data_IF_813748828089
#
_entry.id   IF_813748828089
#
_cell.length_a   1.000
_cell.length_b   1.000
_cell.length_c   1.000
_cell.angle_alpha   90.00
_cell.angle_beta   90.00
_cell.angle_gamma   90.00
#
_symmetry.space_group_name_H-M   'P 1'
#
loop_
_entity.id
_entity.type
_entity.pdbx_description
1 polymer ?
#
# COMPACT_ATOMS: atom_id res chain seq x y z
N UNK A 1 -9.98 10.16 -0.45
CA UNK A 1 -9.50 8.75 0.21
C UNK A 1 -8.89 8.61 -1.37
N UNK A 2 -7.44 8.19 -0.46
CA UNK A 2 -6.51 7.60 -1.45
C UNK A 2 -6.00 6.59 -0.70
N UNK A 3 -5.69 5.58 -1.75
CA UNK A 3 -5.25 4.28 -1.82
C UNK A 3 -4.33 3.88 -2.44
N UNK A 4 -2.93 3.71 -1.95
CA UNK A 4 -1.98 3.38 -2.02
C UNK A 4 -1.85 1.91 -2.47
N UNK A 5 -1.28 1.23 -3.50
CA UNK A 5 -1.21 -0.18 -3.31
C UNK A 5 0.27 -0.52 -3.94
N UNK A 6 0.90 -1.47 -3.66
CA UNK A 6 1.90 -2.30 -4.12
C UNK A 6 2.43 -2.92 -3.19
N UNK A 7 3.25 -4.14 -3.41
CA UNK A 7 3.75 -5.15 -2.68
C UNK A 7 4.92 -4.97 -1.80
N UNK A 8 5.47 -5.34 -0.55
CA UNK A 8 6.18 -5.10 0.33
C UNK A 8 7.13 -4.46 -0.48
N UNK A 9 8.17 -4.10 0.12
CA UNK A 9 9.29 -3.32 -0.49
C UNK A 9 9.12 -2.43 -1.37
N UNK A 10 8.16 -2.04 -2.07
CA UNK A 10 7.36 -1.38 -3.14
C UNK A 10 7.95 0.52 -3.21
N UNK A 11 8.33 0.83 -2.24
CA UNK A 11 8.79 2.33 -2.05
C UNK A 11 7.49 3.01 -1.35
N UNK A 12 6.07 2.09 -1.15
CA UNK A 12 5.05 3.22 -0.60
C UNK A 12 5.33 4.18 0.03
N UNK A 13 5.87 4.23 1.17
CA UNK A 13 6.69 5.38 2.02
C UNK A 13 6.79 6.43 1.20
N UNK A 14 7.94 6.13 0.59
CA UNK A 14 8.51 7.21 -0.76
C UNK A 14 7.46 8.11 -0.77
N UNK A 15 6.66 6.89 -1.74
CA UNK A 15 5.31 7.80 -2.40
C UNK A 15 4.63 8.64 -1.71
N UNK A 16 4.14 8.33 -0.71
CA UNK A 16 3.28 8.69 0.38
C UNK A 16 4.06 10.49 0.95
N UNK A 17 5.45 10.74 1.19
CA UNK A 17 6.55 11.61 1.11
C UNK A 17 6.09 12.45 0.07
N UNK A 18 6.17 12.03 -1.16
CA UNK A 18 6.09 13.00 -2.26
C UNK A 18 4.72 13.10 -2.32
N UNK A 19 3.74 12.76 -2.64
CA UNK A 19 2.08 12.75 -2.64
C UNK A 19 1.91 14.26 -2.28
N UNK A 20 2.87 14.75 -0.70
CA UNK A 20 2.74 15.85 -0.12
C UNK A 20 0.94 16.24 0.08
N UNK A 21 0.37 15.10 0.79
CA UNK A 21 -0.96 14.76 1.37
C UNK A 21 -1.07 15.83 2.73
N UNK A 22 -1.42 16.34 2.82
CA UNK A 22 -2.17 17.15 4.11
C UNK A 22 -2.20 16.42 5.40
N UNK A 23 -1.41 17.18 6.49
CA UNK A 23 -0.88 16.45 7.70
C UNK A 23 -2.23 15.60 8.06
N UNK A 24 -3.93 16.28 7.87
CA UNK A 24 -4.86 15.91 8.41
C UNK A 24 -5.72 14.15 7.82
N UNK A 25 -4.54 13.65 6.77
CA UNK A 25 -4.86 11.97 6.49
C UNK A 25 -4.55 11.47 7.80
N UNK A 26 -5.57 10.52 7.83
CA UNK A 26 -5.31 9.21 8.71
C UNK A 26 -4.91 8.15 7.90
N UNK A 27 -3.62 7.71 8.50
CA UNK A 27 -2.94 6.47 7.49
C UNK A 27 -3.69 5.29 8.40
N UNK A 28 -4.33 4.44 7.39
CA UNK A 28 -4.86 3.26 7.69
C UNK A 28 -3.73 2.06 6.88
N UNK A 29 -3.32 1.27 7.78
CA UNK A 29 -2.24 0.28 7.53
C UNK A 29 -1.93 -0.88 9.11
N UNK A 30 -2.16 -1.64 8.48
CA UNK A 30 -1.92 -2.90 9.75
C UNK A 30 -0.51 -2.80 10.18
N UNK A 31 0.40 -2.84 9.02
CA UNK A 31 1.65 -3.26 9.04
C UNK A 31 2.32 -2.13 10.22
N UNK A 32 2.02 -0.79 10.47
CA UNK A 32 1.95 -0.28 11.03
C UNK A 32 1.52 -0.58 13.12
N UNK A 33 0.44 -1.11 12.76
CA UNK A 33 -0.12 -1.69 14.17
C UNK A 33 0.98 -3.13 14.25
N UNK A 34 1.43 -3.42 13.25
CA UNK A 34 2.17 -4.61 13.44
C UNK A 34 3.85 -4.26 14.28
N UNK A 35 4.40 -3.43 13.79
CA UNK A 35 5.46 -2.94 14.28
C UNK A 35 5.47 -2.57 15.68
N UNK A 36 4.80 -1.46 15.92
CA UNK A 36 4.24 -1.39 17.29
C UNK A 36 4.27 -2.19 18.32
N UNK A 37 3.22 -3.04 17.81
CA UNK A 37 2.66 -4.94 19.38
C UNK A 37 3.66 -5.74 18.89
N UNK A 38 4.01 -6.16 18.16
CA UNK A 38 4.69 -7.55 18.13
C UNK A 38 6.00 -7.40 18.98
N UNK A 39 6.92 -5.93 18.81
CA UNK A 39 7.60 -5.82 20.07
C UNK A 39 7.51 -5.81 21.65
N UNK A 40 6.24 -5.40 21.97
CA UNK A 40 5.67 -5.41 22.94
C UNK A 40 5.30 -6.72 23.76
N UNK A 41 4.87 -7.37 22.70
CA UNK A 41 4.85 -9.02 23.20
C UNK A 41 5.96 -10.07 23.38
N UNK A 42 7.00 -9.51 22.81
CA UNK A 42 8.62 -10.21 22.66
C UNK A 42 8.40 -10.93 21.42
N UNK A 43 7.53 -10.65 20.25
CA UNK A 43 7.28 -11.23 19.27
C UNK A 43 8.43 -10.60 18.08
N UNK A 44 9.58 -11.55 17.12
CA UNK A 44 10.02 -10.98 15.81
C UNK A 44 9.46 -10.26 14.99
N UNK A 45 9.31 -9.08 14.58
CA UNK A 45 9.33 -8.13 13.60
C UNK A 45 9.90 -8.91 11.79
N UNK A 46 10.57 -10.10 11.83
CA UNK A 46 10.88 -10.83 11.03
C UNK A 46 9.82 -12.22 10.82
N UNK A 47 9.49 -12.02 10.33
CA UNK A 47 8.00 -12.96 10.11
C UNK A 47 8.31 -14.68 9.54
N UNK A 48 9.78 -14.91 9.15
CA UNK A 48 9.94 -16.32 8.98
C UNK A 48 10.80 -17.03 10.44
N UNK A 49 10.34 -16.30 11.85
CA UNK A 49 11.29 -16.16 12.75
C UNK A 49 10.14 -16.46 13.96
N UNK A 50 10.08 -17.28 15.15
CA UNK A 50 9.29 -17.28 16.16
C UNK A 50 8.51 -18.18 15.77
N UNK A 51 7.28 -18.06 16.93
CA UNK A 51 5.96 -18.72 17.12
C UNK A 51 4.91 -18.23 16.15
N UNK A 52 4.97 -18.53 14.49
CA UNK A 52 3.85 -18.16 13.75
C UNK A 52 2.63 -18.50 13.90
N UNK A 53 1.99 -19.62 14.64
CA UNK A 53 0.52 -19.50 14.79
C UNK A 53 0.37 -18.39 16.07
N UNK A 54 1.16 -17.87 16.75
CA UNK A 54 0.75 -16.70 17.79
C UNK A 54 0.79 -15.48 16.95
N UNK A 55 1.79 -15.29 15.87
CA UNK A 55 1.97 -14.10 14.92
C UNK A 55 1.01 -12.99 13.75
N UNK A 56 0.28 -15.24 13.37
CA UNK A 56 -0.93 -15.11 12.51
C UNK A 56 -2.00 -14.89 13.62
N UNK A 57 -2.72 -14.97 14.88
CA UNK A 57 -3.62 -14.89 14.83
C UNK A 57 -3.15 -13.23 15.33
N UNK A 58 -2.72 -13.08 16.32
CA UNK A 58 -2.45 -11.13 16.67
C UNK A 58 -2.51 -10.42 15.11
N UNK A 59 -1.80 -10.54 14.14
CA UNK A 59 -1.47 -10.16 13.03
C UNK A 59 -3.74 -10.03 12.91
N UNK A 60 -4.25 -11.23 12.89
CA UNK A 60 -5.87 -10.94 12.47
C UNK A 60 -6.25 -10.41 13.45
N UNK A 61 -5.76 -9.84 14.70
CA UNK A 61 -6.72 -9.66 15.26
C UNK A 61 -6.24 -7.77 15.23
N UNK A 62 -5.26 -7.27 14.94
CA UNK A 62 -4.51 -6.18 14.25
C UNK A 62 -5.49 -5.49 12.75
N UNK A 63 -5.79 -6.63 12.19
CA UNK A 63 -6.61 -6.73 10.75
C UNK A 63 -7.57 -5.97 11.39
N UNK A 64 -8.32 -6.84 12.37
CA UNK A 64 -9.53 -6.00 12.82
C UNK A 64 -9.45 -4.56 13.38
N UNK A 65 -8.71 -4.40 14.03
CA UNK A 65 -8.86 -3.00 14.42
C UNK A 65 -8.66 -2.12 13.93
N UNK A 66 -7.31 -2.63 12.66
CA UNK A 66 -7.57 -1.82 11.67
C UNK A 66 -8.74 -1.11 10.69
N UNK A 67 -8.99 -2.37 10.42
CA UNK A 67 -10.28 -2.13 10.09
C UNK A 67 -11.73 -1.60 10.57
N UNK A 68 -11.99 -1.50 11.91
CA UNK A 68 -12.37 -0.62 13.52
C UNK A 68 -11.98 0.73 12.88
N UNK A 69 -10.73 0.86 13.20
CA UNK A 69 -10.12 2.14 12.91
C UNK A 69 -10.53 2.93 11.39
N UNK A 70 -10.55 2.21 11.01
CA UNK A 70 -11.12 2.86 9.33
C UNK A 70 -12.58 3.55 9.25
N UNK A 71 -13.33 2.21 9.64
CA UNK A 71 -15.08 2.68 9.86
C UNK A 71 -15.11 3.66 11.28
N UNK A 72 -14.21 3.97 12.27
CA UNK A 72 -14.35 5.36 12.96
C UNK A 72 -14.15 6.32 11.93
N UNK A 73 -13.49 6.22 11.18
CA UNK A 73 -12.84 7.58 11.05
C UNK A 73 -13.48 8.14 9.49
N UNK A 74 -14.27 6.97 8.73
CA UNK A 74 -15.31 6.94 7.81
C UNK A 74 -16.53 7.62 8.18
N UNK A 75 -17.10 7.44 9.41
CA UNK A 75 -18.35 7.78 10.15
C UNK A 75 -17.93 9.43 10.68
N UNK A 76 -16.61 10.02 11.10
CA UNK A 76 -16.19 11.24 11.02
C UNK A 76 -16.13 12.21 9.72
N UNK A 77 -15.82 11.71 9.00
CA UNK A 77 -15.97 12.21 7.52
C UNK A 77 -14.35 12.30 7.18
N UNK A 78 -13.53 11.77 7.68
CA UNK A 78 -12.32 11.92 8.11
C UNK A 78 -11.19 12.01 6.71
N UNK A 79 -10.32 12.47 5.91
CA UNK A 79 -9.64 12.18 5.02
C UNK A 79 -8.87 11.19 5.53
N UNK A 80 -8.76 9.76 4.55
CA UNK A 80 -7.77 8.55 4.31
C UNK A 80 -6.66 8.34 3.80
N UNK A 81 -5.80 8.07 3.99
CA UNK A 81 -4.92 7.13 3.46
C UNK A 81 -4.51 5.90 3.74
N UNK A 82 -5.12 4.93 3.07
CA UNK A 82 -5.06 3.32 2.63
C UNK A 82 -3.92 2.77 2.22
N UNK A 83 -2.86 2.21 3.04
CA UNK A 83 -1.50 1.92 2.29
C UNK A 83 -2.22 -0.01 2.23
N UNK A 84 -1.90 -0.46 1.49
CA UNK A 84 -2.21 -2.01 0.97
C UNK A 84 -1.53 -2.58 -0.09
N UNK A 85 -1.18 -3.86 0.21
CA UNK A 85 -0.47 -4.69 -0.53
C UNK A 85 -0.69 -4.85 -2.15
N UNK A 86 -2.53 -4.86 -1.95
CA UNK A 86 -3.26 -4.51 -3.80
C UNK A 86 -2.89 -6.22 -4.00
N UNK A 87 -2.41 -7.01 -3.52
CA UNK A 87 -3.03 -8.72 -3.60
C UNK A 87 -4.35 -8.71 -3.61
N UNK A 88 -4.78 -8.45 -3.05
CA UNK A 88 -6.74 -9.02 -2.81
C UNK A 88 -7.32 -7.66 -3.59
N UNK A 89 -7.56 -7.82 -4.73
CA UNK A 89 -8.04 -6.71 -5.51
C UNK A 89 -9.47 -6.49 -5.92
N UNK A 90 -10.29 -7.97 -5.38
CA UNK A 90 -11.94 -7.76 -5.06
C UNK A 90 -12.39 -7.17 -3.98
N UNK A 91 -10.97 -7.32 -2.78
CA UNK A 91 -11.36 -6.74 -1.52
C UNK A 91 -11.50 -5.26 -1.45
N UNK A 92 -10.40 -4.70 -2.20
CA UNK A 92 -10.45 -3.41 -2.29
C UNK A 92 -11.45 -2.95 -3.11
N UNK A 93 -11.77 -3.33 -4.51
CA UNK A 93 -13.25 -2.91 -5.12
C UNK A 93 -14.41 -3.21 -4.47
N UNK A 94 -14.79 -3.74 -3.94
CA UNK A 94 -15.96 -3.63 -2.72
C UNK A 94 -15.62 -2.38 -1.36
N UNK A 95 -14.51 -2.35 -0.97
CA UNK A 95 -14.30 -1.52 -0.04
C UNK A 95 -14.33 0.24 -0.99
N UNK A 96 -13.74 0.24 -1.98
CA UNK A 96 -13.72 1.27 -2.97
C UNK A 96 -15.41 1.90 -3.48
N UNK A 97 -16.19 0.83 -4.02
CA UNK A 97 -17.25 0.80 -4.24
C UNK A 97 -18.03 1.42 -2.73
N UNK A 98 -17.75 0.61 -1.83
CA UNK A 98 -18.61 0.99 -0.43
C UNK A 98 -18.32 2.59 0.42
N UNK A 99 -17.60 2.87 -0.25
CA UNK A 99 -16.80 4.37 -0.17
C UNK A 99 -17.22 5.29 -0.93
N UNK A 100 -17.23 5.26 -2.51
CA UNK A 100 -17.93 6.13 -3.31
C UNK A 100 -19.52 5.85 -2.80
N UNK A 101 -20.02 5.03 -2.51
CA UNK A 101 -21.83 4.95 -2.34
C UNK A 101 -21.75 6.02 -1.24
N UNK A 102 -21.40 6.22 -0.03
CA UNK A 102 -21.28 7.20 1.39
C UNK A 102 -21.10 8.20 1.20
N UNK A 103 -20.48 8.49 -0.31
CA UNK A 103 -20.23 10.25 -0.96
C UNK A 103 -18.47 10.23 -0.77
N UNK A 104 -17.31 9.62 -0.84
CA UNK A 104 -15.92 9.80 -0.84
C UNK A 104 -15.86 9.75 -1.82
N UNK A 105 -14.84 10.86 -2.33
CA UNK A 105 -14.10 10.87 -3.85
C UNK A 105 -12.80 9.87 -3.49
N UNK A 106 -12.71 8.61 -4.38
CA UNK A 106 -11.20 8.14 -4.19
C UNK A 106 -10.57 8.19 -4.64
N UNK A 107 -9.47 8.14 -4.72
CA UNK A 107 -8.11 8.44 -5.39
C UNK A 107 -7.26 7.23 -5.74
N UNK A 108 -6.49 6.50 -6.09
CA UNK A 108 -5.82 4.78 -6.37
C UNK A 108 -4.79 5.50 -6.74
N UNK A 109 -3.64 5.25 -6.29
CA UNK A 109 -1.93 5.39 -6.44
C UNK A 109 -1.32 3.92 -6.92
N UNK A 110 -1.00 3.31 -7.41
CA UNK A 110 -0.24 2.49 -8.04
C UNK A 110 1.43 2.10 -8.24
N UNK A 111 1.70 1.42 -7.29
CA UNK A 111 3.00 0.88 -7.40
C UNK A 111 3.52 -0.19 -8.50
N UNK A 112 3.75 -0.66 -9.28
CA UNK A 112 4.81 -1.79 -9.77
C UNK A 112 6.64 -2.00 -9.92
N UNK A 113 6.53 -3.15 -9.12
CA UNK A 113 7.52 -3.29 -9.06
C UNK A 113 8.26 -4.71 -9.60
N UNK A 114 9.09 -5.01 -10.21
CA UNK A 114 9.50 -6.73 -9.97
C UNK A 114 9.08 -7.42 -9.01
N UNK A 115 9.02 -8.57 -8.81
CA UNK A 115 9.17 -9.29 -7.47
C UNK A 115 10.25 -9.94 -6.62
N UNK A 116 11.35 -9.71 -7.66
CA UNK A 116 12.79 -9.55 -7.45
C UNK A 116 13.30 -8.40 -6.38
N UNK A 117 12.86 -7.37 -7.10
CA UNK A 117 13.21 -6.08 -6.51
C UNK A 117 12.23 -6.34 -5.01
N UNK A 118 11.41 -6.23 -5.33
CA UNK A 118 10.28 -6.32 -3.98
C UNK A 118 11.22 -7.67 -2.82
N UNK A 119 11.62 -8.67 -3.04
CA UNK A 119 12.45 -9.27 -2.69
C UNK A 119 13.62 -9.01 -2.07
N UNK A 120 14.17 -8.30 -2.64
CA UNK A 120 15.74 -7.71 -2.23
C UNK A 120 15.69 -6.49 -1.59
N UNK A 121 14.53 -5.67 -1.68
CA UNK A 121 14.19 -4.25 -0.82
C UNK A 121 13.45 -4.56 0.54
N UNK A 122 12.70 -5.59 0.90
CA UNK A 122 12.52 -6.37 1.70
C UNK A 122 13.66 -6.96 3.06
N UNK A 123 14.68 -7.75 2.23
CA UNK A 123 15.66 -8.10 3.13
C UNK A 123 16.59 -6.51 3.61
N UNK A 124 16.88 -6.12 1.98
CA UNK A 124 17.48 -4.70 2.91
C UNK A 124 17.34 -4.01 3.75
N UNK A 125 15.74 -3.92 3.90
CA UNK A 125 15.10 -2.98 4.74
C UNK A 125 15.17 -3.50 6.37
N UNK A 126 15.35 -5.12 6.55
CA UNK A 126 15.45 -5.61 7.66
C UNK A 126 17.31 -5.29 7.99
N UNK A 127 17.98 -5.59 6.97
CA UNK A 127 19.13 -5.80 7.27
C UNK A 127 19.89 -3.89 7.62
N UNK A 128 18.72 -2.75 7.56
CA UNK A 128 19.27 -1.62 7.65
C UNK A 128 18.72 -0.84 8.57
N UNK A 129 17.55 -1.14 9.21
CA UNK A 129 16.93 -0.78 9.92
C UNK A 129 16.06 -1.53 10.74
N UNK A 130 16.26 -3.10 10.88
CA UNK A 130 15.39 -3.80 11.86
C UNK A 130 13.99 -3.69 11.57
N UNK A 131 13.48 -2.84 10.79
CA UNK A 131 12.29 -3.49 9.97
C UNK A 131 11.46 -4.37 9.98
N UNK A 132 10.72 -4.45 9.95
CA UNK A 132 9.31 -5.59 8.94
C UNK A 132 9.92 -6.14 7.95
N UNK A 133 9.96 -7.54 7.98
CA UNK A 133 10.97 -8.53 7.43
C UNK A 133 9.65 -9.22 6.76
N UNK A 134 8.89 -9.54 6.12
CA UNK A 134 7.96 -10.62 4.90
C UNK A 134 8.81 -11.54 4.73
N UNK A 135 9.65 -11.70 4.23
CA UNK A 135 10.58 -12.87 4.03
C UNK A 135 10.39 -13.37 2.42
N UNK A 136 11.44 -13.58 2.01
CA UNK A 136 11.30 -13.71 0.30
C UNK A 136 10.18 -14.64 -0.38
N UNK A 137 10.02 -15.73 -0.10
CA UNK A 137 8.74 -17.09 -0.17
C UNK A 137 7.70 -15.79 -0.44
N UNK A 138 7.21 -14.89 0.71
CA UNK A 138 5.72 -14.53 1.24
C UNK A 138 5.87 -13.26 -0.13
N UNK A 139 6.74 -12.35 0.18
CA UNK A 139 7.22 -11.29 -0.63
C UNK A 139 6.69 -11.58 -1.98
N UNK A 140 7.06 -12.67 -3.10
CA UNK A 140 7.41 -13.13 -3.44
C UNK A 140 6.08 -13.30 -4.51
N UNK A 141 5.31 -14.11 -3.75
CA UNK A 141 4.06 -14.26 -4.29
C UNK A 141 3.13 -13.38 -3.88
N UNK A 142 2.97 -12.41 -3.16
CA UNK A 142 2.56 -11.50 -2.87
C UNK A 142 2.45 -10.21 -4.38
N UNK A 143 3.81 -9.92 -4.21
CA UNK A 143 4.32 -9.30 -6.25
C UNK A 143 4.23 -9.87 -6.87
N UNK A 144 3.52 -11.27 -7.19
CA UNK A 144 3.56 -12.01 -8.27
C UNK A 144 1.70 -12.16 -8.52
N UNK A 145 0.94 -12.27 -7.20
CA UNK A 145 -0.38 -11.89 -6.94
C UNK A 145 -0.90 -10.53 -7.76
N UNK A 146 0.06 -9.90 -7.50
CA UNK A 146 -0.66 -8.59 -7.63
C UNK A 146 -0.04 -8.22 -8.82
N UNK A 147 0.90 -8.58 -9.71
CA UNK A 147 1.08 -7.89 -11.11
C UNK A 147 0.25 -8.90 -11.82
N UNK A 148 -0.44 -10.10 -11.61
CA UNK A 148 -1.63 -10.85 -12.11
C UNK A 148 -2.69 -9.97 -11.95
N UNK A 149 -2.97 -9.44 -10.97
CA UNK A 149 -4.58 -8.52 -10.51
C UNK A 149 -4.43 -7.53 -11.59
N UNK A 150 -3.53 -6.80 -11.24
CA UNK A 150 -2.94 -4.94 -11.40
C UNK A 150 -2.72 -5.14 -13.29
N UNK A 151 -1.26 -5.44 -13.22
CA UNK A 151 -1.10 -5.79 -14.74
C UNK A 151 -1.60 -6.77 -15.91
N UNK A 152 -1.86 -8.14 -15.89
CA UNK A 152 -2.49 -9.24 -16.44
C UNK A 152 -3.48 -8.60 -16.81
N UNK A 153 -4.81 -8.67 -15.79
CA UNK A 153 -6.06 -8.50 -15.40
C UNK A 153 -6.72 -6.99 -15.94
N UNK A 154 -5.90 -6.15 -15.12
CA UNK A 154 -6.33 -4.92 -16.31
C UNK A 154 -7.36 -4.38 -14.79
N UNK A 155 -7.58 -4.67 -13.90
CA UNK A 155 -8.72 -5.16 -12.79
C UNK A 155 -8.78 -3.22 -12.24
N UNK A 156 -7.22 -2.79 -12.07
CA UNK A 156 -7.02 -1.32 -11.63
C UNK A 156 -7.91 -0.32 -12.24
N UNK A 157 -7.29 -0.44 -13.94
CA UNK A 157 -8.09 0.07 -14.60
C UNK A 157 -9.74 0.50 -15.07
N UNK A 158 -10.07 -0.90 -14.97
CA UNK A 158 -11.42 -1.19 -14.51
C UNK A 158 -12.07 -0.26 -13.62
N UNK A 159 -11.62 -0.28 -12.34
CA UNK A 159 -11.81 0.18 -10.98
C UNK A 159 -11.41 1.63 -11.26
N UNK A 160 -10.99 1.79 -11.94
CA UNK A 160 -10.70 3.66 -12.03
C UNK A 160 -12.08 4.61 -13.58
N UNK A 161 -12.53 3.79 -14.25
CA UNK A 161 -13.67 4.02 -15.15
C UNK A 161 -14.99 3.89 -14.02
N UNK A 162 -15.09 3.44 -12.69
CA UNK A 162 -16.34 3.78 -11.64
C UNK A 162 -16.22 5.18 -11.31
N UNK A 163 -17.88 5.84 -11.40
CA UNK A 163 -17.76 7.29 -10.93
C UNK A 163 -17.25 7.41 -9.29
N UNK A 164 -16.50 8.79 -9.33
CA UNK A 164 -16.27 8.62 -8.09
C UNK A 164 -14.91 8.34 -7.88
N UNK A 165 -14.03 7.46 -8.81
CA UNK A 165 -12.86 7.12 -8.71
C UNK A 165 -11.68 7.45 -9.75
N UNK A 166 -10.95 8.08 -9.04
CA UNK A 166 -9.81 8.72 -10.43
C UNK A 166 -8.20 8.37 -10.16
N UNK A 167 -7.94 7.84 -11.13
CA UNK A 167 -6.89 7.12 -10.99
C UNK A 167 -5.61 8.03 -11.20
N UNK A 168 -4.92 8.41 -10.38
CA UNK A 168 -3.93 9.41 -10.09
C UNK A 168 -2.69 8.81 -11.24
N UNK A 169 -2.56 7.72 -11.81
CA UNK A 169 -1.71 7.77 -12.68
C UNK A 169 -2.66 6.89 -13.42
N UNK A 170 -2.95 7.14 -14.81
CA UNK A 170 -3.38 6.44 -16.05
C UNK A 170 -2.18 5.54 -16.41
N UNK A 171 -0.85 5.64 -15.95
CA UNK A 171 0.32 5.08 -16.33
C UNK A 171 0.40 4.13 -15.23
N UNK A 172 0.75 2.36 -15.54
CA UNK A 172 1.40 2.12 -14.86
C UNK A 172 2.48 2.14 -14.91
N UNK A 173 3.17 2.65 -13.54
CA UNK A 173 4.68 3.15 -13.40
C UNK A 173 4.98 1.99 -13.74
N UNK A 174 5.76 1.16 -14.56
CA UNK A 174 6.15 0.09 -14.73
C UNK A 174 7.68 0.71 -14.06
N UNK A 175 8.55 0.84 -13.37
CA UNK A 175 9.75 0.86 -12.68
C UNK A 175 10.27 2.06 -12.11
N UNK A 176 9.47 3.26 -11.33
CA UNK A 176 9.69 3.96 -10.25
C UNK A 176 11.47 3.72 -10.33
N UNK A 177 11.40 2.50 -10.09
CA UNK A 177 13.09 2.47 -9.75
C UNK A 177 14.15 1.46 -10.42
N UNK A 178 14.82 1.85 -11.16
CA UNK A 178 15.88 0.61 -11.76
C UNK A 178 15.66 -0.81 -11.08
N UNK A 179 15.72 -1.84 -11.92
CA UNK A 179 15.90 -2.75 -11.29
C UNK A 179 17.52 -3.51 -10.53
N UNK A 180 17.72 -3.19 -11.16
CA UNK A 180 19.49 -3.37 -10.78
C UNK A 180 20.28 -2.39 -9.85
N UNK A 181 19.73 -1.02 -10.06
CA UNK A 181 20.54 -0.03 -8.90
C UNK A 181 19.72 -0.06 -7.70
N UNK A 182 18.56 -0.25 -7.90
CA UNK A 182 17.47 0.05 -6.69
C UNK A 182 17.12 1.24 -6.49
N UNK A 183 17.92 2.42 -7.57
CA UNK A 183 17.49 4.19 -7.75
C UNK A 183 16.80 4.19 -8.66
N UNK A 184 15.95 5.35 -8.15
CA UNK A 184 14.84 5.99 -9.24
C UNK A 184 15.08 6.20 -10.61
N UNK A 185 14.76 5.43 -11.29
CA UNK A 185 15.29 5.91 -12.75
C UNK A 185 15.31 7.15 -13.50
N UNK A 186 16.11 7.13 -13.91
CA UNK A 186 16.56 8.18 -14.63
C UNK A 186 15.72 9.11 -15.49
N UNK A 187 15.28 8.50 -16.35
CA UNK A 187 13.89 8.25 -17.25
C UNK A 187 12.38 8.77 -16.40
N UNK A 188 12.93 8.67 -14.60
CA UNK A 188 11.39 9.19 -14.11
C UNK A 188 11.19 9.92 -13.96
N UNK A 189 10.24 10.85 -14.31
CA UNK A 189 10.13 12.35 -14.08
C UNK A 189 8.88 12.62 -13.40
N UNK A 190 9.77 12.81 -12.12
CA UNK A 190 9.38 13.12 -10.83
C UNK A 190 7.95 14.48 -10.96
N UNK A 191 7.88 15.01 -11.76
CA UNK A 191 7.07 16.31 -12.11
C UNK A 191 5.76 15.45 -12.08
N UNK A 192 5.94 13.96 -12.95
CA UNK A 192 4.49 13.21 -12.99
C UNK A 192 3.87 13.02 -11.80
N UNK A 193 4.71 13.29 -10.85
CA UNK A 193 4.32 13.06 -9.31
C UNK A 193 3.44 14.22 -8.81
N UNK A 194 3.84 15.59 -9.38
CA UNK A 194 3.87 17.10 -8.92
C UNK A 194 2.42 17.85 -9.65
N UNK A 195 2.52 17.35 -11.24
CA UNK A 195 1.08 17.01 -11.54
C UNK A 195 -0.05 16.90 -11.05
N UNK A 196 -0.50 15.57 -10.83
CA UNK A 196 -0.75 14.57 -10.01
C UNK A 196 -1.49 15.07 -8.45
N UNK A 197 -0.89 16.09 -8.36
CA UNK A 197 -1.01 16.47 -6.92
C UNK A 197 -2.58 16.70 -6.73
N UNK A 198 -2.68 15.89 -6.15
CA UNK A 198 -4.66 16.06 -5.64
C UNK A 198 -4.94 17.72 -5.46
N UNK A 199 -5.46 18.35 -6.33
CA UNK A 199 -6.35 19.24 -5.85
C UNK A 199 -7.45 18.57 -4.80
N UNK A 200 -7.35 18.81 -3.91
CA UNK A 200 -8.05 18.40 -2.96
C UNK A 200 -8.83 19.86 -2.61
N UNK A 201 -9.92 19.81 -3.37
CA UNK A 201 -11.64 20.45 -3.17
C UNK A 201 -11.28 20.93 -1.56
N UNK A 202 -11.00 22.22 -1.23
CA UNK A 202 -11.07 22.40 -0.20
C UNK A 202 -12.57 22.29 0.29
N UNK A 203 -12.78 21.52 1.98
CA UNK A 203 -14.46 21.42 2.12
C UNK A 203 -15.29 22.56 1.75
#
# INVERSE_FOLDING_TARGET
VVFIFGPAGAGKTYIKDVLGLPNNFIVINTDELVEDVFPRYGLSLNFEEGPQVVKQELRKLLQQATAERMRKYVNKCMPLLIDTPGEKINKIRDIVRALVEIGYDVALFQINVPPDYSVQSDEERWAKKGERKVGPKLTRQIANQYQKNVVRDAVYLQLGEERGVTLLSDKIYPNIFDINTGEIREDFDESVLQDDKLELKDP
#
